data_IF_142218430645
#
_entry.id   IF_142218430645
#
_cell.length_a   1.000
_cell.length_b   1.000
_cell.length_c   1.000
_cell.angle_alpha   90.00
_cell.angle_beta   90.00
_cell.angle_gamma   90.00
#
_symmetry.space_group_name_H-M   'P 1'
#
loop_
_entity.id
_entity.type
_entity.pdbx_description
1 polymer ?
#
# COMPACT_ATOMS: atom_id res chain seq x y z
N UNK A 1 -1.47 5.49 -3.71
CA UNK A 1 -1.92 4.27 -4.47
C UNK A 1 -1.33 3.42 -3.48
N UNK A 2 -1.60 2.28 -2.85
CA UNK A 2 -0.54 1.58 -2.12
C UNK A 2 -1.06 -0.17 -2.98
N UNK A 3 -0.28 -1.21 -2.71
CA UNK A 3 -0.06 -2.43 -3.36
C UNK A 3 0.44 -3.07 -1.99
N UNK A 4 -0.23 -4.40 -1.69
CA UNK A 4 0.65 -5.68 -0.69
C UNK A 4 0.34 -6.84 -1.65
N UNK A 5 1.33 -7.86 -1.29
CA UNK A 5 1.78 -9.38 -1.59
C UNK A 5 1.68 -10.14 -0.93
N UNK A 6 1.32 -11.61 -0.69
CA UNK A 6 1.66 -12.29 0.60
C UNK A 6 1.80 -13.48 -0.39
N UNK A 7 3.00 -14.24 0.08
CA UNK A 7 3.55 -15.37 0.06
C UNK A 7 4.03 -16.35 0.94
N UNK A 8 3.98 -17.42 1.17
CA UNK A 8 4.66 -18.50 1.96
C UNK A 8 5.71 -18.22 2.70
N UNK A 9 6.65 -17.37 1.97
CA UNK A 9 7.97 -16.85 2.55
C UNK A 9 7.80 -15.50 2.77
N UNK A 10 6.90 -14.28 3.12
CA UNK A 10 6.60 -13.27 3.31
C UNK A 10 5.54 -12.48 3.21
N UNK A 11 5.20 -11.41 3.72
CA UNK A 11 4.09 -10.33 3.32
C UNK A 11 4.86 -9.32 2.98
N UNK A 12 4.07 -8.02 2.22
CA UNK A 12 4.83 -6.94 1.54
C UNK A 12 3.86 -6.11 0.95
N UNK A 13 4.31 -4.56 1.37
CA UNK A 13 3.40 -3.78 0.91
C UNK A 13 4.31 -2.47 0.97
N UNK A 14 3.56 -1.39 -0.62
CA UNK A 14 4.22 -0.45 -0.95
C UNK A 14 3.60 0.68 -1.21
N UNK A 15 3.94 1.59 -1.41
CA UNK A 15 2.68 2.91 -1.74
C UNK A 15 3.47 4.02 -2.46
N UNK A 16 2.76 4.37 -3.31
CA UNK A 16 3.25 5.54 -4.06
C UNK A 16 2.64 6.96 -4.13
N UNK A 17 2.99 7.65 -4.38
CA UNK A 17 1.91 9.01 -4.49
C UNK A 17 1.51 9.41 -5.82
N UNK A 18 0.94 9.35 -6.57
CA UNK A 18 0.35 10.50 -7.78
C UNK A 18 -0.03 11.85 -7.15
N UNK A 19 0.93 12.51 -8.08
CA UNK A 19 0.70 14.21 -8.30
C UNK A 19 0.28 14.76 -9.59
N UNK A 20 0.12 16.26 -9.51
CA UNK A 20 -0.17 16.32 -10.74
C UNK A 20 0.40 17.79 -10.59
N UNK A 21 1.44 18.38 -11.52
CA UNK A 21 1.86 19.59 -11.90
C UNK A 21 0.73 20.40 -11.99
N UNK A 22 1.70 21.74 -12.36
CA UNK A 22 0.82 22.97 -12.84
C UNK A 22 0.34 22.43 -14.06
N UNK A 23 1.42 22.31 -14.57
CA UNK A 23 0.89 22.24 -16.35
C UNK A 23 -0.50 21.07 -16.29
N UNK A 24 -0.50 20.16 -15.32
CA UNK A 24 -1.63 19.07 -15.37
C UNK A 24 -1.14 17.62 -15.99
N UNK A 25 0.33 17.34 -15.83
CA UNK A 25 1.29 16.36 -15.81
C UNK A 25 1.23 15.65 -14.87
N UNK A 26 0.98 14.08 -14.81
CA UNK A 26 0.98 13.52 -13.59
C UNK A 26 1.70 12.84 -13.41
N UNK A 27 2.34 12.82 -12.25
CA UNK A 27 3.81 12.55 -11.99
C UNK A 27 3.63 11.72 -10.86
N UNK A 28 4.15 9.99 -10.85
CA UNK A 28 4.10 9.08 -10.04
C UNK A 28 5.28 8.92 -9.09
N UNK A 29 5.69 9.00 -7.70
CA UNK A 29 7.17 9.07 -6.69
C UNK A 29 6.35 7.41 -5.78
N UNK A 30 7.51 6.82 -6.04
CA UNK A 30 8.13 5.50 -4.62
C UNK A 30 7.88 6.37 -3.59
N UNK A 31 7.08 5.89 -2.00
CA UNK A 31 7.22 7.00 -0.89
C UNK A 31 7.92 6.18 0.07
N UNK A 32 7.39 4.64 0.55
CA UNK A 32 7.42 3.73 1.20
C UNK A 32 7.30 2.28 0.86
N UNK A 33 8.01 1.45 1.46
CA UNK A 33 8.18 -0.15 0.92
C UNK A 33 8.88 -0.86 3.03
N UNK A 34 7.46 -1.95 2.72
CA UNK A 34 7.59 -2.79 4.11
C UNK A 34 7.55 -4.13 3.70
N UNK A 35 8.45 -5.34 4.19
CA UNK A 35 7.99 -6.42 4.47
C UNK A 35 8.27 -7.20 5.49
N UNK A 36 7.60 -8.55 5.67
CA UNK A 36 7.78 -8.88 6.76
C UNK A 36 7.84 -10.29 6.85
N UNK A 37 8.74 -10.96 7.18
CA UNK A 37 9.01 -12.64 7.24
C UNK A 37 7.49 -13.30 7.45
N UNK A 38 6.83 -13.79 6.55
CA UNK A 38 6.07 -14.97 6.91
C UNK A 38 5.92 -15.52 8.33
N UNK A 39 4.96 -15.88 9.34
CA UNK A 39 5.59 -16.69 10.42
C UNK A 39 5.53 -18.12 9.86
N UNK A 40 6.05 -19.37 10.87
CA UNK A 40 6.85 -20.29 10.32
C UNK A 40 5.19 -21.09 10.83
N UNK A 41 4.20 -20.62 11.63
CA UNK A 41 3.38 -21.21 12.15
C UNK A 41 2.13 -21.44 11.35
N UNK A 42 1.98 -21.93 10.68
CA UNK A 42 1.03 -22.77 9.82
C UNK A 42 0.02 -21.77 9.51
N UNK A 43 -0.06 -20.85 8.98
CA UNK A 43 -0.96 -19.84 8.92
C UNK A 43 -1.32 -20.35 6.80
N UNK A 44 -2.68 -19.45 6.63
CA UNK A 44 -2.86 -20.38 5.47
C UNK A 44 -2.52 -18.99 4.22
N UNK A 45 -2.39 -19.31 2.83
CA UNK A 45 -2.67 -17.99 2.22
C UNK A 45 -3.51 -16.70 2.49
N UNK A 46 -4.81 -16.79 2.57
CA UNK A 46 -5.87 -15.91 2.95
C UNK A 46 -5.53 -15.07 3.84
N UNK A 47 -5.04 -15.62 5.15
CA UNK A 47 -4.19 -14.95 6.26
C UNK A 47 -3.14 -14.26 6.25
N UNK A 48 -2.43 -14.01 5.18
CA UNK A 48 -1.09 -13.43 5.11
C UNK A 48 -1.37 -12.49 4.10
N UNK A 49 -2.59 -13.08 2.96
CA UNK A 49 -3.07 -11.47 1.93
C UNK A 49 -3.74 -10.87 2.92
N UNK A 50 -4.51 -11.38 3.78
CA UNK A 50 -5.11 -10.19 4.87
C UNK A 50 -3.99 -9.66 5.97
N UNK A 51 -2.97 -10.11 6.27
CA UNK A 51 -2.12 -9.02 6.82
C UNK A 51 -1.05 -8.56 6.07
N UNK A 52 -0.91 -8.69 5.14
CA UNK A 52 -0.52 -7.87 3.47
C UNK A 52 -1.47 -6.62 3.74
N UNK A 53 -2.45 -6.61 3.50
CA UNK A 53 -3.52 -6.02 3.30
C UNK A 53 -3.67 -4.66 4.57
N UNK A 54 -3.58 -5.48 5.71
CA UNK A 54 -3.32 -4.72 6.94
C UNK A 54 -1.64 -3.79 6.97
N UNK A 55 -0.76 -4.66 6.71
CA UNK A 55 0.31 -3.66 6.29
C UNK A 55 0.20 -2.97 5.54
N UNK A 56 -0.35 -2.72 4.83
CA UNK A 56 -0.58 -1.87 3.19
C UNK A 56 -1.56 -0.66 3.64
N UNK A 57 -2.13 -0.87 5.05
CA UNK A 57 -3.21 0.14 5.76
C UNK A 57 -2.41 1.30 6.58
N UNK A 58 -1.41 0.46 7.21
CA UNK A 58 -0.46 0.68 7.98
C UNK A 58 0.37 1.42 7.45
N UNK A 59 1.12 1.33 6.56
CA UNK A 59 1.74 2.46 5.57
C UNK A 59 1.17 3.34 5.92
N UNK A 60 0.02 3.04 4.44
CA UNK A 60 -0.38 4.51 3.81
C UNK A 60 -0.86 5.33 5.19
N UNK A 61 -1.38 4.87 6.31
CA UNK A 61 -1.35 5.82 7.36
C UNK A 61 -0.21 6.21 7.79
N UNK A 62 1.00 5.97 7.79
CA UNK A 62 2.06 6.36 8.45
C UNK A 62 2.41 7.77 7.31
N UNK A 63 2.67 7.34 6.35
CA UNK A 63 2.47 8.38 4.97
C UNK A 63 1.62 9.39 5.16
N UNK A 64 0.66 9.48 5.35
CA UNK A 64 -0.54 10.39 5.56
C UNK A 64 -0.35 11.45 6.54
N UNK A 65 0.18 10.93 7.67
CA UNK A 65 0.30 11.11 8.93
C UNK A 65 1.43 12.16 9.31
N UNK A 66 2.54 11.99 8.13
CA UNK A 66 3.95 12.61 8.56
C UNK A 66 4.12 13.33 6.86
N UNK A 67 3.25 13.34 6.46
CA UNK A 67 3.31 14.34 4.70
C UNK A 67 2.01 14.99 4.53
N UNK A 68 0.88 15.43 5.84
CA UNK A 68 -0.30 15.70 5.54
C UNK A 68 -1.51 15.78 4.75
N UNK A 69 -0.89 14.73 3.85
CA UNK A 69 -1.67 14.60 3.00
C UNK A 69 -3.18 14.13 3.33
N UNK A 70 -4.05 14.75 2.37
CA UNK A 70 -5.44 14.40 2.32
C UNK A 70 -5.18 12.89 1.72
N UNK A 71 -6.13 11.79 1.97
CA UNK A 71 -6.32 10.58 1.26
C UNK A 71 -7.61 11.22 0.63
N UNK A 72 -7.47 11.15 -0.65
CA UNK A 72 -8.66 11.51 -1.26
C UNK A 72 -9.60 10.05 -1.92
N UNK A 73 -11.06 9.55 -1.15
CA UNK A 73 -11.35 8.33 -1.61
C UNK A 73 -11.49 8.01 -2.93
N UNK A 74 -11.72 8.75 -3.79
CA UNK A 74 -12.13 9.05 -5.46
C UNK A 74 -11.99 8.05 -6.41
N UNK A 75 -10.87 7.18 -6.26
CA UNK A 75 -10.67 6.59 -7.63
C UNK A 75 -10.59 4.85 -7.20
N UNK A 76 -11.56 4.53 -6.61
CA UNK A 76 -12.10 2.81 -6.45
C UNK A 76 -13.56 2.75 -8.17
N UNK A 77 -13.64 3.66 -7.75
CA UNK A 77 -15.77 3.68 -9.04
C UNK A 77 -15.35 3.45 -10.65
N UNK A 78 -14.30 3.54 -11.22
CA UNK A 78 -14.07 4.05 -12.72
C UNK A 78 -13.26 2.94 -13.42
N UNK A 79 -12.85 2.06 -13.18
CA UNK A 79 -12.21 1.20 -13.67
C UNK A 79 -12.60 -0.50 -14.00
N UNK A 80 -14.03 -0.49 -14.78
CA UNK A 80 -14.17 -2.09 -15.07
C UNK A 80 -14.01 -1.59 -16.14
#
# INVERSE_FOLDING_TARGET
MSFSDASEKAIAAVAYLRTTDSSGEPNIGFILGKAKVAPTSGHTIPRLELSAAVLAVEITQTIVDNLDLHIDNREILHRQ
#
